data_IF_342452921085
#
_entry.id   IF_342452921085
#
_cell.length_a   1.000
_cell.length_b   1.000
_cell.length_c   1.000
_cell.angle_alpha   90.00
_cell.angle_beta   90.00
_cell.angle_gamma   90.00
#
_symmetry.space_group_name_H-M   'P 1'
#
loop_
_entity.id
_entity.type
_entity.pdbx_description
1 polymer ?
#
# COMPACT_ATOMS: atom_id res chain seq x y z
N UNK A 1 18.72 8.75 -24.04
CA UNK A 1 18.86 8.29 -23.03
C UNK A 1 17.70 8.42 -22.25
N UNK A 2 16.20 7.70 -22.07
CA UNK A 2 15.27 8.64 -20.91
C UNK A 2 15.87 8.09 -19.74
N UNK A 3 15.81 8.37 -18.65
CA UNK A 3 16.37 7.96 -17.44
C UNK A 3 14.74 8.00 -16.85
N UNK A 4 14.21 6.53 -16.54
CA UNK A 4 13.01 5.91 -16.50
C UNK A 4 13.25 6.73 -14.93
N UNK A 5 11.93 7.34 -14.47
CA UNK A 5 12.04 7.54 -13.14
C UNK A 5 12.42 6.21 -12.12
N UNK A 6 12.72 6.67 -10.96
CA UNK A 6 12.94 5.50 -10.08
C UNK A 6 11.65 5.81 -9.69
N UNK A 7 11.05 4.98 -9.32
CA UNK A 7 10.12 5.24 -7.95
C UNK A 7 10.91 5.11 -6.56
N UNK A 8 11.06 6.23 -6.57
CA UNK A 8 12.28 6.29 -5.19
C UNK A 8 11.32 5.78 -4.06
N UNK A 9 12.39 5.13 -3.45
CA UNK A 9 11.90 4.83 -1.54
C UNK A 9 11.16 3.11 -1.86
N UNK A 10 11.36 2.57 -3.13
CA UNK A 10 11.05 1.35 -3.37
C UNK A 10 12.27 -0.21 -3.18
N UNK A 11 13.36 0.44 -2.34
CA UNK A 11 14.63 0.10 -2.62
C UNK A 11 14.71 -1.47 -1.34
N UNK A 12 14.17 -1.48 -0.40
CA UNK A 12 14.37 -2.31 1.11
C UNK A 12 12.61 -3.31 0.40
N UNK A 13 12.90 -4.05 -0.35
CA UNK A 13 11.44 -4.84 -0.72
C UNK A 13 11.89 -5.78 0.44
N UNK A 14 11.29 -6.74 1.31
CA UNK A 14 11.23 -7.89 1.81
C UNK A 14 10.27 -8.68 1.06
N UNK A 15 10.24 -9.86 1.46
CA UNK A 15 9.78 -10.93 1.77
C UNK A 15 8.02 -11.03 2.83
N UNK A 16 7.02 -10.73 2.15
CA UNK A 16 5.89 -10.98 2.60
C UNK A 16 5.65 -11.77 3.81
N UNK A 17 5.49 -11.81 5.03
CA UNK A 17 5.53 -12.85 5.82
C UNK A 17 4.00 -12.69 6.31
N UNK A 18 2.95 -14.08 6.47
CA UNK A 18 1.74 -14.32 6.60
C UNK A 18 1.63 -14.92 7.92
N UNK A 19 0.58 -13.93 8.45
CA UNK A 19 0.07 -14.80 10.13
C UNK A 19 -0.51 -15.54 10.08
N UNK A 20 0.31 -16.79 10.53
CA UNK A 20 -0.52 -18.49 10.86
C UNK A 20 -1.68 -18.25 11.69
N UNK A 21 -2.41 -19.22 11.54
CA UNK A 21 -3.74 -19.10 12.08
C UNK A 21 -5.09 -18.51 12.06
N UNK A 22 -5.06 -17.67 10.62
CA UNK A 22 -5.80 -16.45 10.89
C UNK A 22 -7.38 -16.65 10.48
N UNK A 23 -7.64 -18.24 10.18
CA UNK A 23 -9.03 -18.31 9.42
C UNK A 23 -10.50 -17.48 9.85
N UNK A 24 -9.99 -17.75 11.07
CA UNK A 24 -11.10 -17.41 12.07
C UNK A 24 -11.53 -15.99 12.40
N UNK A 25 -10.30 -15.48 12.24
CA UNK A 25 -10.23 -13.82 12.54
C UNK A 25 -10.96 -12.47 11.39
N UNK A 26 -11.85 -11.57 12.16
CA UNK A 26 -12.27 -10.76 11.18
C UNK A 26 -11.23 -10.35 10.56
N UNK A 27 -11.47 -9.14 9.17
CA UNK A 27 -10.20 -8.71 8.40
C UNK A 27 -10.00 -7.63 9.06
N UNK A 28 -10.22 -7.30 10.31
CA UNK A 28 -9.38 -6.08 10.80
C UNK A 28 -8.12 -6.56 11.89
N UNK A 29 -8.45 -7.70 11.90
CA UNK A 29 -7.32 -8.31 13.12
C UNK A 29 -6.53 -9.00 12.23
N UNK A 30 -6.85 -9.29 10.53
CA UNK A 30 -5.80 -10.13 10.03
C UNK A 30 -4.62 -9.27 9.46
N UNK A 31 -6.12 -7.87 8.93
CA UNK A 31 -4.67 -6.37 8.79
C UNK A 31 -3.78 -6.29 9.77
N UNK A 32 -4.12 -6.23 10.86
CA UNK A 32 -3.09 -5.93 11.77
C UNK A 32 -2.15 -6.85 12.25
N UNK A 33 -2.49 -7.91 12.13
CA UNK A 33 -1.00 -8.75 12.23
C UNK A 33 -0.09 -8.95 10.66
N UNK A 34 -0.85 -9.04 9.78
CA UNK A 34 -0.16 -8.77 8.51
C UNK A 34 0.89 -7.52 8.39
N UNK A 35 0.34 -6.64 9.31
CA UNK A 35 0.40 -5.36 9.18
C UNK A 35 1.93 -5.34 10.00
N UNK A 36 2.11 -5.51 11.42
CA UNK A 36 2.93 -6.31 12.22
C UNK A 36 3.87 -7.02 11.23
N UNK A 37 3.74 -7.65 11.12
CA UNK A 37 4.94 -8.67 10.20
C UNK A 37 5.40 -8.46 9.14
N UNK A 38 4.69 -7.25 8.24
CA UNK A 38 5.35 -6.17 7.16
C UNK A 38 5.27 -4.69 7.08
N UNK A 39 5.96 -4.36 8.14
CA UNK A 39 5.84 -3.05 8.58
C UNK A 39 6.45 -1.85 7.17
N UNK A 40 7.25 -2.42 5.74
CA UNK A 40 8.06 -2.42 5.36
C UNK A 40 6.76 -1.88 3.96
N UNK A 41 5.56 -2.62 4.36
CA UNK A 41 4.75 -1.81 3.23
C UNK A 41 3.96 -0.76 3.57
N UNK A 42 3.91 -0.74 4.97
CA UNK A 42 2.90 1.28 5.03
C UNK A 42 4.16 2.01 4.57
N UNK A 43 5.69 2.14 4.65
CA UNK A 43 6.63 3.01 4.90
C UNK A 43 7.11 3.16 2.92
N UNK A 44 6.93 1.78 2.75
CA UNK A 44 6.64 2.15 1.15
C UNK A 44 5.34 2.98 0.43
N UNK A 45 4.12 2.64 1.02
CA UNK A 45 3.21 3.16 0.59
C UNK A 45 3.24 4.96 0.76
N UNK A 46 3.42 5.21 2.17
CA UNK A 46 3.92 6.61 2.61
C UNK A 46 4.75 7.53 1.34
N UNK A 47 5.81 6.70 1.47
CA UNK A 47 6.70 7.06 0.17
C UNK A 47 6.57 7.09 -1.10
N UNK A 48 5.66 6.66 -1.51
CA UNK A 48 4.70 6.98 -2.92
C UNK A 48 3.84 7.68 -2.72
N UNK A 49 3.18 7.58 -1.75
CA UNK A 49 1.86 8.80 -1.25
C UNK A 49 2.87 10.47 -1.90
N UNK A 50 4.36 10.30 -1.04
CA UNK A 50 4.55 11.57 -1.26
C UNK A 50 5.21 11.69 -2.34
N UNK A 51 6.06 11.07 -3.16
CA UNK A 51 6.17 10.96 -4.51
C UNK A 51 5.60 11.35 -5.50
N UNK A 52 3.87 11.02 -5.39
CA UNK A 52 3.06 11.37 -5.91
C UNK A 52 2.68 13.34 -5.65
N UNK A 53 2.97 13.67 -4.93
CA UNK A 53 2.80 14.80 -4.05
C UNK A 53 4.01 15.82 -4.99
N UNK A 54 4.64 15.40 -4.62
CA UNK A 54 6.02 15.97 -5.25
C UNK A 54 6.26 15.98 -6.87
N UNK A 55 5.75 14.89 -7.36
CA UNK A 55 5.55 14.85 -9.09
C UNK A 55 4.31 15.78 -9.33
N UNK A 56 3.36 16.39 -8.10
CA UNK A 56 2.14 17.13 -8.27
C UNK A 56 1.21 16.60 -8.84
N UNK A 57 1.20 15.77 -8.65
CA UNK A 57 -0.31 14.55 -8.82
C UNK A 57 -1.78 15.69 -7.87
N UNK A 58 -2.85 15.85 -8.11
CA UNK A 58 -3.75 16.47 -7.76
C UNK A 58 -4.72 15.54 -6.88
N UNK A 59 -4.91 14.26 -7.35
CA UNK A 59 -5.26 12.87 -6.32
C UNK A 59 -4.65 11.71 -6.47
N UNK A 60 -4.97 10.68 -5.64
CA UNK A 60 -4.15 9.00 -5.95
C UNK A 60 -5.33 8.20 -5.67
N UNK A 61 -5.21 6.84 -5.69
CA UNK A 61 -5.95 6.07 -5.22
C UNK A 61 -5.18 4.92 -4.71
N UNK A 62 -5.55 4.62 -3.27
CA UNK A 62 -4.98 3.53 -2.90
C UNK A 62 -4.55 2.17 -3.75
N UNK A 63 -5.48 1.72 -4.81
CA UNK A 63 -5.35 0.77 -5.63
C UNK A 63 -4.45 1.22 -6.24
N UNK A 64 -3.82 2.40 -6.84
CA UNK A 64 -2.68 2.56 -7.70
C UNK A 64 -1.71 2.48 -7.20
N UNK A 65 -1.37 2.69 -5.81
CA UNK A 65 0.06 2.87 -4.66
C UNK A 65 -0.08 0.93 -4.55
N UNK A 66 -0.54 0.41 -4.55
CA UNK A 66 -0.74 -0.96 -4.45
C UNK A 66 -0.49 -1.99 -5.37
N UNK A 67 -0.81 -1.51 -6.69
CA UNK A 67 -0.13 -2.15 -7.91
C UNK A 67 1.08 -1.77 -7.95
N UNK A 68 1.67 -0.40 -8.01
CA UNK A 68 3.00 0.19 -7.85
C UNK A 68 3.55 -0.70 -6.86
N UNK A 69 3.28 -0.52 -6.03
CA UNK A 69 4.72 -1.74 -4.88
C UNK A 69 4.36 -3.28 -5.23
N UNK A 70 2.85 -3.82 -5.78
CA UNK A 70 2.95 -5.40 -6.53
C UNK A 70 4.03 -5.33 -7.74
N UNK A 71 3.48 -4.55 -8.27
CA UNK A 71 4.85 -4.94 -9.05
C UNK A 71 6.40 -4.88 -9.12
N UNK A 72 6.62 -3.76 -8.49
CA UNK A 72 8.10 -4.10 -7.20
C UNK A 72 8.42 -4.91 -6.90
N UNK A 73 7.48 -5.89 -6.00
CA UNK A 73 7.55 -6.77 -5.30
C UNK A 73 7.83 -8.00 -5.69
N UNK A 74 6.61 -7.99 -7.02
CA UNK A 74 7.03 -9.34 -8.22
C UNK A 74 8.51 -9.61 -9.17
N UNK A 75 8.80 -8.14 -8.88
CA UNK A 75 10.12 -7.92 -9.83
C UNK A 75 11.62 -8.90 -8.51
N UNK A 76 11.11 -8.02 -7.28
CA UNK A 76 12.14 -8.59 -6.36
C UNK A 76 11.94 -9.51 -5.91
N UNK A 77 10.49 -10.34 -5.95
CA UNK A 77 10.55 -11.97 -5.07
C UNK A 77 10.28 -13.15 -6.22
N UNK A 78 10.49 -12.53 -7.70
CA UNK A 78 10.23 -13.49 -8.59
C UNK A 78 8.99 -14.00 -9.12
N UNK A 79 7.88 -13.25 -8.72
CA UNK A 79 6.22 -13.80 -9.53
C UNK A 79 5.39 -14.39 -7.86
N UNK A 80 5.85 -13.33 -6.66
CA UNK A 80 4.96 -14.08 -5.42
C UNK A 80 3.80 -12.53 -5.03
N UNK A 81 3.38 -11.93 -6.38
CA UNK A 81 3.22 -10.98 -6.20
C UNK A 81 1.33 -11.22 -5.85
N UNK A 82 1.05 -12.13 -5.53
CA UNK A 82 -0.34 -12.38 -4.90
C UNK A 82 -0.52 -12.20 -3.57
N UNK A 83 0.83 -12.38 -2.41
CA UNK A 83 1.12 -11.98 -1.53
C UNK A 83 0.28 -10.98 -0.56
N UNK A 84 0.48 -9.92 -1.70
CA UNK A 84 0.08 -8.33 -1.02
C UNK A 84 -1.80 -8.52 -1.85
N UNK A 85 -2.30 -8.92 -0.07
CA UNK A 85 -3.78 -8.89 -0.45
C UNK A 85 -4.50 -7.90 -0.87
N UNK A 86 -5.56 -7.37 -1.96
CA UNK A 86 -6.03 -6.16 -2.18
C UNK A 86 -7.18 -6.21 -0.39
N UNK A 87 -7.77 -6.77 0.27
CA UNK A 87 -8.34 -6.68 0.85
C UNK A 87 -8.13 -5.74 2.16
N UNK A 88 -6.84 -5.23 2.24
CA UNK A 88 -6.09 -4.33 3.01
C UNK A 88 -5.90 -3.07 2.73
N UNK A 89 -6.02 -2.30 1.30
CA UNK A 89 -5.91 -1.43 0.66
C UNK A 89 -6.89 -0.37 1.29
N UNK A 90 -7.95 -0.94 1.71
CA UNK A 90 -9.01 0.15 3.06
C UNK A 90 -8.56 0.12 3.95
N UNK A 91 -7.84 -0.58 4.78
CA UNK A 91 -7.14 -0.01 6.37
C UNK A 91 -5.91 0.53 5.51
N UNK A 92 -5.50 0.60 4.91
CA UNK A 92 -4.38 0.74 4.67
C UNK A 92 -4.32 2.57 4.42
N UNK A 93 -5.09 2.69 3.63
CA UNK A 93 -5.79 4.23 3.41
C UNK A 93 -6.28 4.69 4.69
N UNK A 94 -7.12 4.25 5.44
CA UNK A 94 -7.62 4.83 6.37
C UNK A 94 -6.19 5.14 7.21
N UNK A 95 -5.68 4.46 7.34
CA UNK A 95 -4.16 4.69 8.25
C UNK A 95 -3.09 5.15 7.86
N UNK A 96 -2.92 6.00 6.82
CA UNK A 96 -2.34 7.01 6.12
C UNK A 96 -2.97 8.08 6.34
N UNK A 97 -4.01 8.19 6.41
CA UNK A 97 -4.91 9.40 6.55
C UNK A 97 -5.20 9.93 7.85
N UNK A 98 -5.32 8.61 8.88
CA UNK A 98 -5.09 8.95 10.42
C UNK A 98 -3.95 9.47 10.87
N UNK A 99 -2.54 8.74 9.87
CA UNK A 99 -1.29 9.04 10.71
C UNK A 99 -0.91 10.58 10.03
N UNK A 100 -1.68 11.12 8.68
CA UNK A 100 -1.43 12.02 8.24
C UNK A 100 -2.88 12.04 7.77
N UNK A 101 -3.32 13.60 8.55
CA UNK A 101 -4.78 14.10 8.43
C UNK A 101 -4.98 14.61 7.16
N UNK A 102 -3.70 15.55 6.86
CA UNK A 102 -3.38 16.60 5.79
C UNK A 102 -3.57 15.77 4.38
N UNK A 103 -3.48 14.44 4.26
CA UNK A 103 -3.37 13.95 3.06
C UNK A 103 -5.04 13.18 2.21
N UNK A 104 -5.69 13.78 3.61
CA UNK A 104 -7.38 13.00 3.34
C UNK A 104 -7.73 13.51 1.99
N UNK A 105 -7.16 14.97 1.85
CA UNK A 105 -8.12 15.24 0.26
C UNK A 105 -7.55 14.90 -0.42
N UNK A 106 -5.99 14.24 -0.58
CA UNK A 106 -5.64 13.52 -1.63
C UNK A 106 -5.80 12.16 -1.86
N UNK A 107 -6.45 11.58 -1.00
CA UNK A 107 -6.97 10.48 -2.19
C UNK A 107 -8.34 10.63 -2.43
N UNK A 108 -8.43 9.80 -3.47
CA UNK A 108 -9.83 9.45 -3.82
C UNK A 108 -10.36 8.35 -3.33
N UNK A 109 -11.23 8.41 -1.57
CA UNK A 109 -11.92 7.41 -1.02
C UNK A 109 -13.30 7.29 -2.13
N UNK A 110 -13.65 6.50 -2.90
CA UNK A 110 -14.82 6.27 -3.55
C UNK A 110 -15.77 6.54 -1.73
N UNK A 111 -16.76 7.21 -1.89
CA UNK A 111 -17.87 7.64 -1.09
C UNK A 111 -18.96 5.60 -1.10
N UNK A 112 -18.66 5.09 -0.20
CA UNK A 112 -19.39 3.42 0.02
C UNK A 112 -20.47 4.32 -0.03
N UNK A 113 -21.60 4.10 -1.87
CA UNK A 113 -23.26 4.46 -1.88
C UNK A 113 -23.79 3.63 -0.98
N UNK A 114 -24.00 3.16 0.09
CA UNK A 114 -25.26 2.26 0.73
C UNK A 114 -26.12 2.36 -0.59
N UNK A 115 -26.74 1.10 -1.04
CA UNK A 115 -27.43 0.60 -2.08
C UNK A 115 -28.69 0.58 -1.30
#
# INVERSE_FOLDING_TARGET
MSEQPTLFGLDDIQPVRLPDGVRELTIQQRFEAFHALNPWVMRHLENLVQDAIDRGFQRIGIGMLFELLRYRYGEATRGDEFRLNNDYRSRYVRMLIGNRPDWADFFEIRALRAA
#
